data_IF_596652809085
#
_entry.id   IF_596652809085
#
_cell.length_a   1.000
_cell.length_b   1.000
_cell.length_c   1.000
_cell.angle_alpha   90.00
_cell.angle_beta   90.00
_cell.angle_gamma   90.00
#
_symmetry.space_group_name_H-M   'P 1'
#
loop_
_entity.id
_entity.type
_entity.pdbx_description
1 polymer ?
#
# COMPACT_ATOMS: atom_id res chain seq x y z
N UNK A 1 -0.59 10.99 18.81
CA UNK A 1 -1.94 11.42 18.03
C UNK A 1 -2.40 10.33 17.38
N UNK A 2 -3.93 10.62 17.38
CA UNK A 2 -5.36 9.61 17.17
C UNK A 2 -4.74 9.83 15.54
N UNK A 3 -5.39 8.09 15.49
CA UNK A 3 -5.28 7.83 13.77
C UNK A 3 -5.85 8.61 12.82
N UNK A 4 -6.99 9.47 13.61
CA UNK A 4 -7.65 10.09 12.33
C UNK A 4 -6.49 11.70 11.89
N UNK A 5 -6.05 11.87 12.69
CA UNK A 5 -5.01 12.76 13.54
C UNK A 5 -3.97 12.62 12.15
N UNK A 6 -3.09 11.56 12.75
CA UNK A 6 -2.39 11.02 11.44
C UNK A 6 -2.68 10.66 9.70
N UNK A 7 -4.16 10.57 9.72
CA UNK A 7 -4.27 10.38 8.46
C UNK A 7 -4.08 12.00 7.83
N UNK A 8 -4.83 12.59 8.53
CA UNK A 8 -4.96 14.03 8.00
C UNK A 8 -3.65 15.03 8.02
N UNK A 9 -2.58 14.25 8.73
CA UNK A 9 -1.13 14.76 8.68
C UNK A 9 -0.09 13.80 7.39
N UNK A 10 -1.19 13.63 6.63
CA UNK A 10 -0.54 12.48 5.49
C UNK A 10 0.29 11.09 5.37
N UNK A 11 -0.23 10.99 7.01
CA UNK A 11 0.67 9.11 6.65
C UNK A 11 -0.95 8.14 6.38
N UNK A 12 -0.06 7.54 5.72
CA UNK A 12 -0.99 5.86 5.20
C UNK A 12 -0.75 4.83 5.99
N UNK A 13 -1.86 3.54 5.80
CA UNK A 13 -1.37 2.00 6.39
C UNK A 13 -2.21 1.55 5.31
N UNK A 14 -1.16 0.55 5.06
CA UNK A 14 -2.36 -0.71 4.15
C UNK A 14 -1.68 -1.65 5.06
N UNK A 15 -2.91 -2.19 6.07
CA UNK A 15 -2.80 -3.38 6.73
C UNK A 15 -2.96 -4.55 6.64
N UNK A 16 -2.37 -5.52 7.21
CA UNK A 16 -2.06 -6.84 6.93
C UNK A 16 -3.80 -7.38 6.52
N UNK A 17 -5.02 -6.95 7.33
CA UNK A 17 -6.10 -7.30 6.79
C UNK A 17 -6.70 -5.96 6.59
N UNK A 18 -7.40 -5.97 5.81
CA UNK A 18 -8.24 -4.80 5.00
C UNK A 18 -9.82 -5.17 5.42
N UNK A 19 -10.00 -4.35 6.44
CA UNK A 19 -11.07 -4.20 6.93
C UNK A 19 -12.57 -3.94 6.14
N UNK A 20 -13.66 -4.52 6.02
CA UNK A 20 -14.86 -4.43 5.48
C UNK A 20 -15.47 -3.13 6.02
N UNK A 21 -16.42 -2.69 4.82
CA UNK A 21 -17.48 -1.61 5.27
C UNK A 21 -18.45 -1.78 4.57
N UNK A 22 -19.36 -2.65 4.98
CA UNK A 22 -20.90 -2.78 4.43
C UNK A 22 -21.27 -1.08 3.88
N UNK A 23 -22.16 -1.20 3.25
CA UNK A 23 -22.70 -0.17 3.05
C UNK A 23 -22.30 1.36 2.25
N UNK A 24 -20.86 1.19 2.34
CA UNK A 24 -19.98 2.77 2.05
C UNK A 24 -19.35 1.82 0.64
N UNK A 25 -19.63 2.49 -0.43
CA UNK A 25 -18.72 2.66 -1.96
C UNK A 25 -17.67 2.80 -1.63
N UNK A 26 -16.73 2.31 -2.51
CA UNK A 26 -14.97 2.58 -2.52
C UNK A 26 -15.11 3.40 -3.47
N UNK A 27 -16.09 4.48 -4.40
CA UNK A 27 -16.01 5.81 -4.45
C UNK A 27 -16.68 6.86 -3.13
N UNK A 28 -17.12 6.43 -2.04
CA UNK A 28 -18.08 7.36 -1.59
C UNK A 28 -16.58 7.61 -0.44
N UNK A 29 -16.13 6.27 -0.21
CA UNK A 29 -15.08 6.39 0.73
C UNK A 29 -13.76 7.04 0.53
N UNK A 30 -13.46 6.92 -0.44
CA UNK A 30 -12.29 7.59 -1.43
C UNK A 30 -12.80 9.36 -1.28
N UNK A 31 -13.33 9.70 -1.92
CA UNK A 31 -14.50 10.97 -1.64
C UNK A 31 -13.99 11.42 -0.37
N UNK A 32 -14.57 10.92 0.63
CA UNK A 32 -14.97 11.32 2.25
C UNK A 32 -13.23 11.24 2.55
N UNK A 33 -12.55 10.60 2.57
CA UNK A 33 -11.05 10.75 2.77
C UNK A 33 -10.20 11.40 2.53
N UNK A 34 -10.36 11.58 1.27
CA UNK A 34 -9.77 12.89 0.38
C UNK A 34 -10.15 13.98 0.92
N UNK A 35 -11.22 14.34 0.80
CA UNK A 35 -11.91 15.47 1.57
C UNK A 35 -11.75 16.01 2.93
N UNK A 36 -11.54 15.05 3.95
CA UNK A 36 -11.01 14.98 5.17
C UNK A 36 -9.42 15.41 5.69
N UNK A 37 -8.80 14.41 4.42
CA UNK A 37 -7.50 15.11 4.44
C UNK A 37 -6.92 16.53 3.74
N UNK A 38 -8.03 17.17 2.75
CA UNK A 38 -7.37 18.34 1.93
C UNK A 38 -7.87 19.40 2.19
N UNK A 39 -9.38 18.98 3.50
CA UNK A 39 -9.83 19.98 3.79
C UNK A 39 -10.67 20.95 2.86
N UNK A 40 -10.97 20.44 1.34
CA UNK A 40 -11.49 21.14 0.54
C UNK A 40 -12.38 19.60 -0.34
N UNK A 41 -13.81 20.09 -0.82
CA UNK A 41 -14.51 19.61 -1.58
C UNK A 41 -13.81 19.20 -2.71
N UNK A 42 -14.21 18.11 -3.30
CA UNK A 42 -13.46 17.50 -4.17
C UNK A 42 -14.78 17.04 -5.69
N UNK A 43 -14.35 17.53 -6.92
CA UNK A 43 -15.34 17.00 -7.71
C UNK A 43 -15.42 15.49 -7.94
N UNK A 44 -16.72 14.93 -7.47
CA UNK A 44 -16.75 13.35 -7.94
C UNK A 44 -16.60 13.02 -9.15
N UNK A 45 -16.81 13.74 -11.00
CA UNK A 45 -16.32 13.02 -11.82
C UNK A 45 -15.26 13.29 -11.88
N UNK A 46 -14.26 13.96 -11.37
CA UNK A 46 -12.90 14.28 -11.19
C UNK A 46 -12.18 13.18 -10.53
N UNK A 47 -12.98 12.81 -9.11
CA UNK A 47 -12.51 12.05 -8.68
C UNK A 47 -12.63 10.07 -9.14
N UNK A 48 -13.88 10.43 -9.89
CA UNK A 48 -14.24 8.49 -10.61
C UNK A 48 -12.97 8.68 -11.64
N UNK A 49 -12.89 9.73 -12.34
CA UNK A 49 -12.25 9.75 -13.67
C UNK A 49 -10.59 9.33 -12.81
N UNK A 50 -10.09 9.65 -12.02
CA UNK A 50 -8.31 9.30 -11.92
C UNK A 50 -8.53 8.01 -11.03
N UNK A 51 -9.62 7.47 -10.07
CA UNK A 51 -10.07 6.28 -9.47
C UNK A 51 -9.79 5.14 -10.74
N UNK A 52 -10.61 5.65 -12.21
CA UNK A 52 -10.68 4.75 -13.09
C UNK A 52 -9.37 4.30 -14.02
N UNK A 53 -8.65 5.27 -14.20
CA UNK A 53 -7.21 5.13 -14.45
C UNK A 53 -6.20 4.47 -13.28
N UNK A 54 -6.29 4.32 -12.18
CA UNK A 54 -5.65 3.77 -11.18
C UNK A 54 -6.24 2.52 -11.04
N UNK A 55 -7.39 1.83 -10.73
CA UNK A 55 -8.02 0.71 -11.31
C UNK A 55 -7.62 0.51 -12.41
N UNK A 56 -7.53 0.91 -13.82
CA UNK A 56 -7.18 0.24 -15.01
C UNK A 56 -5.42 -0.25 -14.69
N UNK A 57 -4.38 0.97 -14.38
CA UNK A 57 -2.97 0.49 -13.85
C UNK A 57 -3.33 -0.75 -12.92
N UNK A 58 -4.24 -0.67 -11.82
CA UNK A 58 -4.16 -2.02 -10.52
C UNK A 58 -5.06 -3.45 -11.67
N UNK A 59 -5.08 -3.37 -12.38
CA UNK A 59 -5.65 -4.31 -13.20
C UNK A 59 -7.35 -4.49 -12.04
N UNK A 60 -7.90 -3.91 -12.16
CA UNK A 60 -9.09 -3.70 -11.17
C UNK A 60 -10.65 -3.41 -11.96
N UNK A 61 -11.28 -4.59 -11.62
CA UNK A 61 -12.46 -4.34 -12.60
C UNK A 61 -13.20 -2.42 -12.43
N UNK A 62 -13.81 -1.75 -12.83
CA UNK A 62 -14.09 -0.76 -13.07
C UNK A 62 -15.61 -0.34 -12.13
N UNK A 63 -16.45 -1.76 -12.24
CA UNK A 63 -17.33 -2.30 -11.32
C UNK A 63 -16.94 -1.89 -9.86
N UNK A 64 -16.15 -2.03 -9.53
CA UNK A 64 -14.83 -1.97 -8.20
C UNK A 64 -15.67 -0.88 -7.25
N UNK A 65 -15.56 0.45 -8.26
CA UNK A 65 -16.06 1.82 -7.68
C UNK A 65 -17.55 1.88 -6.80
N UNK A 66 -18.11 0.97 -7.39
CA UNK A 66 -19.78 0.96 -6.77
C UNK A 66 -20.06 0.20 -5.94
N UNK A 67 -18.98 -0.98 -5.93
CA UNK A 67 -19.52 -2.14 -4.71
C UNK A 67 -18.54 -1.22 -3.57
N UNK A 68 -18.94 -2.07 -2.22
CA UNK A 68 -19.06 -2.08 -1.17
C UNK A 68 -17.41 -2.03 -0.67
N UNK A 69 -16.72 -1.38 -0.05
CA UNK A 69 -15.47 -1.09 0.44
C UNK A 69 -14.97 -2.62 1.15
N UNK A 70 -13.84 -3.23 0.62
CA UNK A 70 -13.87 -4.87 0.45
C UNK A 70 -15.15 -5.82 0.93
N UNK A 71 -16.21 -5.55 0.94
CA UNK A 71 -17.05 -6.45 1.30
C UNK A 71 -17.00 -7.64 -0.01
N UNK A 72 -16.60 -8.69 0.15
CA UNK A 72 -16.39 -9.60 -0.78
C UNK A 72 -15.42 -9.76 -1.50
N UNK A 73 -14.33 -9.04 -1.60
CA UNK A 73 -12.65 -8.92 -2.00
C UNK A 73 -12.36 -10.32 -2.25
N UNK A 74 -11.89 -10.21 -2.80
CA UNK A 74 -10.64 -11.52 -2.55
C UNK A 74 -9.38 -10.86 -2.45
N UNK A 75 -8.57 -11.93 -1.52
CA UNK A 75 -7.04 -11.38 -0.88
C UNK A 75 -6.57 -9.96 -2.03
N UNK A 76 -6.24 -10.44 -3.00
CA UNK A 76 -5.32 -9.83 -4.12
C UNK A 76 -6.45 -8.20 -4.41
N UNK A 77 -7.58 -8.42 -4.23
CA UNK A 77 -8.74 -7.02 -4.89
C UNK A 77 -8.40 -6.34 -3.42
N UNK A 78 -8.53 -6.49 -2.35
CA UNK A 78 -8.22 -6.24 -1.25
C UNK A 78 -7.25 -5.31 -0.96
N UNK A 79 -6.15 -5.73 -1.49
CA UNK A 79 -4.51 -5.29 -1.34
C UNK A 79 -4.74 -4.23 -2.69
N UNK A 80 -4.82 -4.29 -3.66
CA UNK A 80 -5.04 -3.76 -5.09
C UNK A 80 -6.18 -2.37 -4.91
N UNK A 81 -7.18 -2.77 -3.81
CA UNK A 81 -7.85 -1.57 -3.47
C UNK A 81 -7.29 -0.60 -2.02
N UNK A 82 -5.87 -1.30 -1.44
CA UNK A 82 -5.26 -0.75 -1.25
C UNK A 82 -3.92 0.48 -1.90
N UNK A 83 -3.50 -0.07 -2.52
CA UNK A 83 -2.56 0.76 -3.35
C UNK A 83 -3.62 1.64 -4.06
N UNK A 84 -4.99 1.32 -4.73
CA UNK A 84 -5.47 2.66 -5.47
C UNK A 84 -6.07 3.63 -3.85
N UNK A 85 -6.54 3.54 -3.01
CA UNK A 85 -6.41 4.21 -1.92
C UNK A 85 -5.43 5.02 -1.85
N UNK A 86 -4.19 4.84 -1.43
CA UNK A 86 -2.66 5.27 -0.93
C UNK A 86 -2.28 6.20 -2.35
N UNK A 87 -2.78 6.01 -3.87
CA UNK A 87 -2.54 6.51 -4.98
C UNK A 87 -3.37 8.03 -5.26
N UNK A 88 -5.14 7.89 -4.31
CA UNK A 88 -5.52 8.73 -4.60
C UNK A 88 -5.59 9.73 -2.98
N UNK A 89 -5.21 9.14 -2.04
CA UNK A 89 -5.12 10.10 -0.90
C UNK A 89 -3.30 11.01 -1.23
N UNK A 90 -2.62 10.32 -1.88
CA UNK A 90 -1.65 10.98 -2.03
C UNK A 90 -0.46 11.51 -1.20
N UNK A 91 -0.06 10.43 0.34
CA UNK A 91 0.20 10.45 1.51
C UNK A 91 2.27 10.59 1.03
N UNK A 92 2.12 11.65 2.72
CA UNK A 92 3.33 12.10 2.61
C UNK A 92 4.36 10.91 2.77
N UNK A 93 3.86 9.78 3.52
CA UNK A 93 4.03 8.55 4.41
C UNK A 93 2.92 7.61 4.70
N UNK A 94 3.75 6.39 3.80
CA UNK A 94 3.21 5.27 3.77
C UNK A 94 3.69 4.05 4.00
N UNK A 95 3.24 3.25 5.44
CA UNK A 95 2.96 1.63 5.82
C UNK A 95 2.60 1.17 5.43
N UNK A 96 3.37 -0.08 4.70
CA UNK A 96 3.00 -1.02 4.17
C UNK A 96 3.42 -2.57 4.70
N UNK A 97 2.21 -2.75 5.90
CA UNK A 97 1.95 -4.05 6.61
C UNK A 97 1.96 -5.25 5.98
N UNK A 98 2.95 -5.89 5.82
CA UNK A 98 2.31 -7.56 5.00
C UNK A 98 1.62 -7.28 3.57
N UNK A 99 1.43 -5.89 2.60
CA UNK A 99 1.23 -6.11 1.73
C UNK A 99 0.91 -7.36 0.47
N UNK A 100 1.84 -8.16 0.47
CA UNK A 100 2.59 -9.37 -0.29
C UNK A 100 1.30 -10.15 0.15
N UNK A 101 1.32 -10.37 1.82
CA UNK A 101 0.76 -11.54 1.98
C UNK A 101 -0.52 -12.48 1.02
N UNK A 102 -0.54 -13.56 1.25
CA UNK A 102 -1.88 -14.60 0.52
C UNK A 102 -1.23 -13.56 -1.29
N UNK A 103 -1.11 -13.10 -1.57
CA UNK A 103 -0.84 -12.67 -3.22
C UNK A 103 -0.31 -14.18 -4.04
N UNK A 104 -0.49 -14.28 -5.09
CA UNK A 104 -0.05 -14.79 -6.39
C UNK A 104 1.37 -13.86 -6.95
N UNK A 105 1.96 -14.55 -7.94
CA UNK A 105 2.68 -13.58 -8.46
C UNK A 105 2.82 -12.77 -8.99
N UNK A 106 1.50 -12.44 -10.13
CA UNK A 106 0.89 -11.65 -10.93
C UNK A 106 0.25 -10.33 -9.92
N UNK A 107 -0.28 -10.88 -8.85
CA UNK A 107 -1.22 -9.78 -8.03
C UNK A 107 -0.33 -8.84 -7.16
N UNK A 108 0.86 -9.76 -7.06
CA UNK A 108 2.37 -9.45 -5.99
C UNK A 108 2.96 -8.45 -6.90
N UNK A 109 3.31 -8.57 -8.58
CA UNK A 109 3.80 -7.45 -9.55
C UNK A 109 2.96 -6.23 -9.58
N UNK A 110 1.54 -6.35 -9.84
CA UNK A 110 0.61 -5.49 -10.01
C UNK A 110 0.83 -4.55 -8.93
N UNK A 111 0.61 -4.92 -7.32
CA UNK A 111 1.04 -4.26 -6.28
C UNK A 111 2.19 -3.56 -5.98
N UNK A 112 3.32 -4.12 -6.50
CA UNK A 112 4.82 -3.70 -6.80
C UNK A 112 4.51 -2.51 -7.42
N UNK A 113 3.91 -2.99 -8.82
CA UNK A 113 4.25 -1.89 -9.84
C UNK A 113 3.56 -0.62 -9.32
N UNK A 114 2.41 -0.95 -8.51
CA UNK A 114 1.24 0.59 -8.46
C UNK A 114 2.03 1.43 -7.43
N UNK A 115 2.63 0.77 -6.33
CA UNK A 115 3.74 1.17 -5.38
C UNK A 115 4.56 2.02 -6.10
N UNK A 116 5.69 1.54 -6.92
CA UNK A 116 6.89 2.30 -7.78
C UNK A 116 5.92 3.47 -8.69
N UNK A 117 5.03 3.39 -9.45
CA UNK A 117 4.07 4.15 -9.90
C UNK A 117 3.83 5.41 -8.96
N UNK A 118 3.32 5.20 -8.00
CA UNK A 118 3.05 5.80 -6.70
C UNK A 118 4.67 7.02 -6.70
N UNK A 119 5.18 6.38 -6.12
CA UNK A 119 6.30 6.42 -5.61
C UNK A 119 7.51 7.48 -6.71
N UNK A 120 7.50 7.33 -8.11
CA UNK A 120 7.81 7.79 -9.39
C UNK A 120 6.72 9.62 -9.67
N UNK A 121 5.24 9.37 -8.93
CA UNK A 121 5.33 10.55 -9.44
C UNK A 121 5.36 11.40 -7.95
N UNK A 122 5.84 11.12 -6.90
CA UNK A 122 5.98 11.36 -5.84
C UNK A 122 6.82 11.03 -5.00
N UNK A 123 8.12 12.06 -5.39
CA UNK A 123 9.98 11.75 -5.32
C UNK A 123 9.66 12.24 -3.48
N UNK A 124 9.28 12.90 -2.86
CA UNK A 124 9.01 12.82 -1.32
C UNK A 124 8.54 12.12 -0.85
N UNK A 125 7.30 10.80 -1.20
CA UNK A 125 7.07 10.20 -0.39
C UNK A 125 7.75 9.05 0.24
N UNK A 126 7.82 8.52 1.41
CA UNK A 126 8.43 7.88 2.39
C UNK A 126 7.49 7.17 2.44
N UNK A 127 8.11 5.57 2.22
CA UNK A 127 8.09 4.09 1.79
C UNK A 127 8.53 2.86 2.99
N UNK A 128 7.47 3.22 3.76
CA UNK A 128 8.06 1.79 4.93
C UNK A 128 7.46 0.47 4.75
N UNK A 129 7.91 -0.42 4.24
CA UNK A 129 7.63 -1.68 3.67
C UNK A 129 8.09 -2.68 4.73
N UNK A 130 6.75 -3.43 5.68
CA UNK A 130 7.30 -4.64 6.20
C UNK A 130 7.00 -5.82 5.68
N UNK A 131 7.95 -6.73 5.64
CA UNK A 131 7.52 -7.84 4.87
C UNK A 131 8.17 -9.50 4.99
N UNK A 132 8.34 -10.14 5.31
CA UNK A 132 8.82 -11.47 4.69
C UNK A 132 9.40 -11.93 3.70
N UNK A 133 8.77 -11.60 2.80
CA UNK A 133 8.62 -12.11 1.53
C UNK A 133 9.72 -11.17 0.74
N UNK A 134 10.88 -11.68 0.26
CA UNK A 134 11.65 -11.23 -0.90
C UNK A 134 11.57 -10.87 -2.10
N UNK A 135 10.26 -11.37 -2.75
CA UNK A 135 9.92 -11.37 -3.89
C UNK A 135 9.36 -9.92 -4.12
N UNK A 136 8.68 -9.06 -3.10
CA UNK A 136 8.23 -7.83 -2.77
C UNK A 136 9.49 -6.76 -3.08
N UNK A 137 10.82 -6.97 -2.27
CA UNK A 137 11.74 -6.27 -2.44
C UNK A 137 12.24 -5.96 -3.54
N UNK A 138 12.81 -7.23 -4.21
CA UNK A 138 13.32 -7.74 -5.38
C UNK A 138 12.25 -6.37 -6.55
N UNK A 139 11.40 -6.42 -6.32
CA UNK A 139 10.63 -5.39 -7.23
C UNK A 139 10.50 -3.56 -6.78
N UNK A 140 10.30 -3.48 -5.20
CA UNK A 140 10.16 -2.35 -4.70
C UNK A 140 11.84 -1.95 -4.57
N UNK A 141 12.76 -2.52 -4.65
CA UNK A 141 14.32 -2.21 -4.37
C UNK A 141 14.06 -1.30 -3.85
N UNK A 142 14.53 -1.74 -2.23
CA UNK A 142 14.52 -0.41 -1.22
C UNK A 142 15.26 -0.03 -1.02
N UNK A 143 16.07 1.29 -0.97
CA UNK A 143 17.59 2.03 -0.28
C UNK A 143 17.71 1.68 0.98
N UNK A 144 16.97 1.66 1.88
CA UNK A 144 17.59 0.70 3.19
C UNK A 144 16.17 -0.38 3.81
N UNK A 145 17.32 -1.67 4.87
CA UNK A 145 16.63 -2.75 4.48
C UNK A 145 17.41 -2.56 6.38
N UNK A 146 16.33 -2.92 7.54
CA UNK A 146 16.79 -3.40 8.47
C UNK A 146 16.40 -4.32 9.07
N UNK A 147 16.81 -5.42 9.94
CA UNK A 147 16.97 -6.59 10.03
C UNK A 147 15.96 -6.77 11.34
N UNK A 148 14.35 -7.16 11.70
CA UNK A 148 14.37 -7.09 12.95
C UNK A 148 14.19 -8.58 13.62
N UNK A 149 14.66 -8.61 14.78
CA UNK A 149 14.51 -10.16 15.67
C UNK A 149 14.20 -9.82 17.10
N UNK A 150 13.44 -10.06 17.45
CA UNK A 150 12.79 -10.42 18.89
C UNK A 150 12.43 -8.60 18.98
N UNK A 151 11.65 -8.21 17.96
CA UNK A 151 11.64 -6.86 18.67
C UNK A 151 12.74 -5.49 18.31
N UNK A 152 13.84 -5.88 18.15
CA UNK A 152 15.02 -4.99 17.86
C UNK A 152 15.93 -5.08 16.83
N UNK A 153 15.96 -3.88 16.27
CA UNK A 153 16.52 -3.86 15.22
C UNK A 153 18.33 -4.02 15.37
N UNK A 154 18.90 -5.71 14.95
CA UNK A 154 20.12 -6.19 14.93
C UNK A 154 21.34 -5.67 13.72
N UNK A 155 20.76 -5.49 12.69
CA UNK A 155 21.86 -4.79 11.39
C UNK A 155 20.32 -4.03 10.56
N UNK A 156 21.49 -2.95 9.65
CA UNK A 156 20.85 -2.08 9.09
C UNK A 156 21.77 -1.90 7.75
N UNK A 157 21.65 -1.79 6.25
CA UNK A 157 21.93 -1.69 5.27
C UNK A 157 21.44 -1.46 4.06
N UNK A 158 22.10 -1.58 3.15
CA UNK A 158 21.04 -1.85 1.53
C UNK A 158 20.50 -3.01 1.20
N UNK A 159 20.34 -3.13 -0.30
CA UNK A 159 19.75 -4.12 -0.98
C UNK A 159 20.26 -5.37 -0.59
N UNK A 160 22.03 -5.26 -0.06
CA UNK A 160 23.03 -6.57 0.08
C UNK A 160 22.25 -7.51 1.56
N UNK A 161 21.87 -6.96 2.18
CA UNK A 161 21.07 -7.64 3.34
C UNK A 161 19.85 -8.07 2.70
N UNK A 162 19.03 -7.84 2.17
CA UNK A 162 18.01 -9.01 1.13
C UNK A 162 18.46 -10.32 0.56
N UNK A 163 20.02 -10.07 -0.17
CA UNK A 163 20.12 -10.86 -0.62
C UNK A 163 21.19 -12.14 0.41
N UNK A 164 21.65 -11.72 1.67
CA UNK A 164 21.65 -12.51 2.64
C UNK A 164 21.35 -12.54 3.22
N UNK A 165 20.14 -12.43 3.24
CA UNK A 165 18.99 -13.44 3.99
C UNK A 165 18.38 -14.27 3.24
N UNK A 166 18.58 -14.31 1.94
CA UNK A 166 17.65 -15.48 1.06
C UNK A 166 19.25 -16.65 1.14
N UNK A 167 19.94 -16.08 1.10
CA UNK A 167 21.24 -17.16 1.18
C UNK A 167 21.38 -17.88 2.15
N UNK A 168 21.50 -17.46 3.31
CA UNK A 168 22.01 -17.52 4.82
C UNK A 168 20.59 -17.42 6.33
N UNK A 169 19.45 -17.08 5.66
CA UNK A 169 18.65 -17.59 6.41
C UNK A 169 18.68 -16.21 7.35
N UNK A 170 17.56 -16.27 8.64
CA UNK A 170 18.18 -15.70 9.80
C UNK A 170 19.13 -16.24 10.61
N UNK A 171 19.69 -17.31 10.89
CA UNK A 171 20.37 -17.72 11.24
C UNK A 171 21.56 -16.84 11.51
N UNK A 172 22.10 -16.44 10.19
CA UNK A 172 23.02 -15.33 10.31
C UNK A 172 22.86 -14.13 11.30
N UNK A 173 21.99 -14.08 11.72
CA UNK A 173 21.76 -12.85 12.77
C UNK A 173 21.12 -13.80 14.33
N UNK A 174 20.88 -14.76 14.35
CA UNK A 174 20.67 -15.21 15.84
C UNK A 174 21.70 -15.94 16.52
#
# INVERSE_FOLDING_TARGET
LESSQRGKKGMFLACQYPQEFPGVSVLNFLRQTVEARTSKEISILNLRKQMLAWMDKLDMDSAFADRYLNEGFSGGEKKRNEILQMALLEPDFAVLDETDSGLDIDALQIVATGVNEIMKSRPHLGVLTITHYQRLLDHLKPSHVHILVEGKIIDSGGFELVEKLDTEGYEAWL
#
